data_IF_834037497950
#
_entry.id   IF_834037497950
#
_cell.length_a   1.000
_cell.length_b   1.000
_cell.length_c   1.000
_cell.angle_alpha   90.00
_cell.angle_beta   90.00
_cell.angle_gamma   90.00
#
_symmetry.space_group_name_H-M   'P 1'
#
loop_
_entity.id
_entity.type
_entity.pdbx_description
1 polymer ?
#
# COMPACT_ATOMS: atom_id res chain seq x y z
N UNK A 1 -4.59 -17.75 0.25
CA UNK A 1 -3.64 -18.16 1.58
C UNK A 1 -4.39 -18.01 3.01
N UNK A 2 -3.24 -18.19 3.57
CA UNK A 2 -4.34 -17.85 4.78
C UNK A 2 -4.23 -16.63 5.38
N UNK A 3 -6.02 -16.21 5.19
CA UNK A 3 -6.42 -15.04 6.33
C UNK A 3 -6.86 -14.95 7.53
N UNK A 4 -6.04 -13.92 8.38
CA UNK A 4 -6.58 -14.08 9.51
C UNK A 4 -7.61 -12.52 9.72
N UNK A 5 -8.89 -12.41 10.47
CA UNK A 5 -9.15 -11.25 10.54
C UNK A 5 -8.53 -10.79 11.69
N UNK A 6 -8.02 -9.45 11.76
CA UNK A 6 -7.79 -8.79 12.77
C UNK A 6 -8.56 -7.80 13.73
N UNK A 7 -9.66 -7.59 13.03
CA UNK A 7 -10.39 -6.45 13.23
C UNK A 7 -11.20 -5.91 12.64
N UNK A 8 -13.05 -6.21 12.85
CA UNK A 8 -14.23 -5.36 12.03
C UNK A 8 -14.99 -3.82 12.79
N UNK A 9 -14.67 -3.48 12.48
CA UNK A 9 -15.28 -1.67 12.48
C UNK A 9 -16.57 -1.39 11.88
N UNK A 10 -17.68 -1.39 12.73
CA UNK A 10 -18.48 -0.94 11.30
C UNK A 10 -18.96 1.07 11.79
N UNK A 11 -18.89 0.96 10.24
CA UNK A 11 -19.29 2.51 10.30
C UNK A 11 -20.23 2.80 9.80
N UNK A 12 -21.67 3.08 10.17
CA UNK A 12 -23.36 3.80 10.18
C UNK A 12 -23.47 4.60 9.05
N UNK A 13 -22.38 5.96 9.37
CA UNK A 13 -22.66 6.98 8.63
C UNK A 13 -21.99 7.04 7.06
N UNK A 14 -21.22 5.91 6.90
CA UNK A 14 -20.56 5.56 5.29
C UNK A 14 -21.56 4.71 4.65
N UNK A 15 -22.40 3.58 5.56
CA UNK A 15 -22.61 2.13 5.31
C UNK A 15 -21.63 1.86 4.95
N UNK A 16 -20.26 1.53 5.64
CA UNK A 16 -19.13 0.71 5.51
C UNK A 16 -18.75 -0.16 6.55
N UNK A 17 -18.29 -1.33 6.27
CA UNK A 17 -17.14 -1.76 7.40
C UNK A 17 -15.98 -2.48 7.15
N UNK A 18 -15.29 -1.74 7.71
CA UNK A 18 -13.85 -1.68 7.86
C UNK A 18 -13.37 -2.87 8.84
N UNK A 19 -12.52 -3.72 7.71
CA UNK A 19 -12.45 -4.81 7.95
C UNK A 19 -10.49 -4.91 7.95
N UNK A 20 -9.91 -5.41 8.61
CA UNK A 20 -8.05 -5.55 8.66
C UNK A 20 -8.30 -7.13 8.83
N UNK A 21 -6.69 -7.38 7.83
CA UNK A 21 -6.96 -9.09 7.83
C UNK A 21 -5.59 -8.89 7.92
N UNK A 22 -5.36 -9.95 8.47
CA UNK A 22 -3.42 -10.68 8.01
C UNK A 22 -4.06 -11.28 7.42
N UNK A 23 -2.66 -11.54 6.07
CA UNK A 23 -2.88 -12.76 5.06
C UNK A 23 -1.23 -13.46 4.96
N UNK A 24 -0.78 -14.47 5.48
CA UNK A 24 0.25 -15.50 5.68
C UNK A 24 0.28 -16.24 4.89
N UNK A 25 1.00 -17.16 4.53
CA UNK A 25 1.70 -18.52 3.76
C UNK A 25 1.74 -17.97 2.69
N UNK A 26 2.12 -16.61 1.77
CA UNK A 26 2.25 -16.47 0.55
C UNK A 26 3.37 -16.58 -0.38
N UNK A 27 3.61 -17.47 -1.74
CA UNK A 27 5.05 -17.12 -2.38
C UNK A 27 5.06 -16.18 -3.01
N UNK A 28 4.25 -15.14 -3.25
CA UNK A 28 4.42 -14.09 -3.97
C UNK A 28 3.23 -13.31 -3.25
N UNK A 29 4.09 -11.57 -2.96
CA UNK A 29 3.25 -10.78 -2.61
C UNK A 29 1.73 -10.95 -3.61
N UNK A 30 0.34 -10.93 -3.06
CA UNK A 30 -0.79 -11.03 -3.86
C UNK A 30 -1.04 -10.02 -4.09
N UNK A 31 -2.13 -9.99 -5.81
CA UNK A 31 -2.61 -8.75 -6.42
C UNK A 31 -3.82 -8.43 -5.43
N UNK A 32 -4.26 -7.05 -5.86
CA UNK A 32 -5.31 -6.98 -4.93
C UNK A 32 -6.25 -7.44 -5.48
N UNK A 33 -6.50 -7.66 -6.86
CA UNK A 33 -7.57 -8.28 -7.40
C UNK A 33 -7.87 -9.88 -6.63
N UNK A 34 -6.27 -10.85 -6.30
CA UNK A 34 -6.60 -12.34 -5.49
C UNK A 34 -7.46 -11.92 -4.09
N UNK A 35 -6.95 -10.53 -3.64
CA UNK A 35 -7.07 -10.21 -2.40
C UNK A 35 -8.07 -10.15 -2.39
N UNK A 36 -9.16 -9.22 -3.38
CA UNK A 36 -10.46 -9.18 -2.93
C UNK A 36 -11.37 -10.09 -2.90
N UNK A 37 -10.95 -11.20 -4.24
CA UNK A 37 -11.64 -12.14 -4.17
C UNK A 37 -11.55 -13.56 -2.91
N UNK A 38 -10.09 -13.37 -2.32
CA UNK A 38 -10.32 -14.22 -1.16
C UNK A 38 -11.15 -13.55 -0.31
N UNK A 39 -11.10 -12.32 0.06
CA UNK A 39 -11.83 -11.50 1.52
C UNK A 39 -13.06 -11.84 0.93
N UNK A 40 -13.55 -11.42 0.00
CA UNK A 40 -15.52 -11.43 -0.23
C UNK A 40 -15.75 -12.73 -0.15
N UNK A 41 -14.86 -13.87 -0.73
CA UNK A 41 -15.16 -15.39 -0.27
C UNK A 41 -15.02 -15.74 1.19
N UNK A 42 -14.61 -15.04 1.76
CA UNK A 42 -14.38 -14.99 3.63
C UNK A 42 -15.40 -14.48 4.70
N UNK A 43 -15.56 -13.05 3.72
CA UNK A 43 -16.85 -12.47 4.51
C UNK A 43 -18.23 -12.72 3.75
N UNK A 44 -18.49 -13.49 2.92
CA UNK A 44 -19.88 -14.08 2.04
C UNK A 44 -20.43 -12.98 1.31
N UNK A 45 -19.52 -11.99 1.09
CA UNK A 45 -19.71 -10.38 0.47
C UNK A 45 -19.53 -10.67 -1.07
N UNK A 46 -20.61 -9.77 -2.29
CA UNK A 46 -19.57 -9.56 -3.42
C UNK A 46 -18.69 -9.17 -3.56
N UNK A 47 -17.51 -9.20 -3.87
CA UNK A 47 -16.48 -8.39 -4.74
C UNK A 47 -16.48 -7.08 -5.34
N UNK A 48 -18.00 -6.84 -6.19
CA UNK A 48 -17.97 -5.47 -6.11
C UNK A 48 -18.27 -4.63 -5.46
N UNK A 49 -18.71 -4.51 -4.08
CA UNK A 49 -18.86 -4.09 -2.76
C UNK A 49 -17.47 -4.13 -1.96
N UNK A 50 -16.46 -5.28 -2.27
CA UNK A 50 -14.97 -4.73 -1.53
C UNK A 50 -14.17 -4.31 -1.66
N UNK A 51 -13.79 -2.98 -0.91
CA UNK A 51 -12.58 -2.06 -2.02
C UNK A 51 -11.10 -2.29 -0.57
N UNK A 52 -10.10 -2.71 -1.50
CA UNK A 52 -8.98 -2.75 -0.95
C UNK A 52 -8.17 -1.52 -0.99
N UNK A 53 -8.24 -1.00 0.24
CA UNK A 53 -7.98 0.34 0.36
C UNK A 53 -6.03 0.49 0.56
N UNK A 54 -5.42 0.25 1.68
CA UNK A 54 -4.07 -0.67 1.42
C UNK A 54 -3.70 -2.15 1.88
N UNK A 55 -2.75 -1.98 1.34
CA UNK A 55 -1.60 -3.46 1.48
C UNK A 55 -0.32 -3.14 1.84
N UNK A 56 -0.01 -3.45 3.21
CA UNK A 56 1.04 -3.48 3.70
C UNK A 56 1.88 -4.45 4.02
N UNK A 57 2.79 -5.12 3.28
CA UNK A 57 3.77 -5.86 3.23
C UNK A 57 4.82 -5.66 4.15
N UNK A 58 4.85 -6.98 5.60
CA UNK A 58 6.08 -6.69 6.22
C UNK A 58 7.09 -7.40 5.91
N UNK A 59 8.36 -6.27 5.65
CA UNK A 59 9.54 -7.07 5.27
C UNK A 59 10.12 -8.26 6.29
N UNK A 60 10.76 -9.14 6.04
CA UNK A 60 11.60 -10.29 6.79
C UNK A 60 10.18 -11.42 7.17
N UNK A 61 9.47 -11.03 7.56
CA UNK A 61 8.29 -11.64 8.37
C UNK A 61 7.40 -12.78 7.12
N UNK A 62 7.27 -12.29 5.87
CA UNK A 62 6.02 -13.25 5.27
C UNK A 62 4.97 -12.79 5.64
N UNK A 63 4.55 -11.85 6.15
CA UNK A 63 2.90 -11.30 6.72
C UNK A 63 2.71 -9.98 5.83
N UNK A 64 1.09 -9.87 5.32
CA UNK A 64 1.16 -8.78 4.82
C UNK A 64 -0.17 -8.67 5.25
N UNK A 65 -0.09 -7.39 6.09
CA UNK A 65 -1.87 -6.87 6.37
C UNK A 65 -2.09 -5.87 5.49
N UNK A 66 -3.69 -6.33 5.68
CA UNK A 66 -4.60 -5.74 4.75
C UNK A 66 -5.67 -4.91 5.13
N UNK A 67 -5.92 -3.65 4.49
CA UNK A 67 -7.42 -3.00 5.06
C UNK A 67 -8.35 -3.20 4.07
N UNK A 68 -9.25 -2.98 4.38
CA UNK A 68 -9.98 -3.14 3.23
C UNK A 68 -11.80 -2.35 3.77
N UNK A 69 -12.20 -2.08 2.84
CA UNK A 69 -13.85 -1.04 3.41
C UNK A 69 -14.69 -2.21 2.32
N UNK A 70 -15.97 -2.42 3.16
CA UNK A 70 -16.64 -3.65 2.40
C UNK A 70 -18.20 -2.64 2.42
N UNK A 71 -18.70 -2.51 1.37
CA UNK A 71 -19.95 -1.73 1.42
C UNK A 71 -21.47 -1.99 1.53
N UNK A 72 -22.44 -1.60 1.51
CA UNK A 72 -23.73 -2.72 1.66
C UNK A 72 -24.28 -2.26 0.18
N UNK A 73 -23.69 -0.37 -0.26
CA UNK A 73 -24.50 -0.41 -1.70
C UNK A 73 -23.56 0.27 -2.31
N UNK A 74 -24.12 0.46 -3.90
CA UNK A 74 -23.29 0.78 -4.98
C UNK A 74 -23.07 2.93 -4.95
N UNK A 75 -24.35 3.34 -4.03
CA UNK A 75 -24.06 4.46 -3.60
C UNK A 75 -22.87 5.46 -2.85
N UNK A 76 -22.56 4.28 -1.67
CA UNK A 76 -21.64 4.53 -0.60
C UNK A 76 -20.19 4.03 -1.25
N UNK A 77 -20.10 3.17 -2.07
CA UNK A 77 -18.62 2.83 -3.25
C UNK A 77 -18.62 4.48 -3.98
N UNK A 78 -19.54 5.22 -4.18
CA UNK A 78 -19.64 6.51 -4.82
C UNK A 78 -19.06 7.79 -4.14
N UNK A 79 -19.15 7.66 -2.93
CA UNK A 79 -18.43 8.69 -1.99
C UNK A 79 -16.71 8.40 -1.97
N UNK A 80 -16.37 7.58 -2.39
CA UNK A 80 -14.89 7.21 -1.96
C UNK A 80 -13.81 7.92 -3.58
N UNK A 81 -12.45 8.26 -2.71
CA UNK A 81 -11.65 9.08 -3.58
C UNK A 81 -11.35 8.98 -4.75
N UNK A 82 -11.21 9.61 -6.17
CA UNK A 82 -11.56 9.05 -7.36
C UNK A 82 -9.66 8.05 -7.61
N UNK A 83 -9.23 7.90 -6.89
CA UNK A 83 -7.67 7.28 -7.15
C UNK A 83 -7.65 5.63 -6.68
N UNK A 84 -9.29 5.47 -5.09
CA UNK A 84 -9.81 4.15 -5.14
C UNK A 84 -10.16 3.45 -6.00
N UNK A 85 -11.42 4.40 -6.50
CA UNK A 85 -12.16 4.37 -7.87
C UNK A 85 -11.45 3.08 -9.24
N UNK A 86 -10.31 4.45 -9.34
CA UNK A 86 -9.18 4.06 -10.74
C UNK A 86 -8.26 2.38 -10.54
N UNK A 87 -8.40 2.83 -8.94
CA UNK A 87 -7.38 0.79 -8.83
C UNK A 87 -8.44 -0.36 -8.54
N UNK A 88 -10.00 -0.10 -8.45
CA UNK A 88 -11.12 -1.30 -8.02
C UNK A 88 -11.47 -1.36 -9.29
N UNK A 89 -11.56 -0.24 -10.71
CA UNK A 89 -12.18 -0.72 -12.25
C UNK A 89 -11.19 -1.78 -12.41
N UNK A 90 -11.59 -2.79 -12.80
CA UNK A 90 -11.03 -3.54 -14.38
C UNK A 90 -10.15 -2.53 -15.63
N UNK A 91 -8.83 -2.67 -15.04
CA UNK A 91 -7.86 -1.86 -16.48
C UNK A 91 -7.93 -2.80 -17.15
N UNK A 92 -8.46 -2.31 -18.34
CA UNK A 92 -8.27 -3.23 -19.95
C UNK A 92 -6.80 -3.19 -20.03
N UNK A 93 -6.69 -4.23 -21.10
CA UNK A 93 -5.30 -4.10 -21.36
C UNK A 93 -4.92 -3.18 -21.49
N UNK A 94 -3.00 -2.70 -21.29
CA UNK A 94 -2.93 -0.96 -21.11
C UNK A 94 -2.56 -0.84 -22.96
N UNK A 95 -3.36 -0.07 -23.15
CA UNK A 95 -2.86 0.28 -24.62
C UNK A 95 -1.23 1.18 -24.94
N UNK A 96 -0.25 0.23 -25.04
CA UNK A 96 0.77 0.35 -25.00
C UNK A 96 1.38 0.40 -26.42
N UNK A 97 0.99 1.87 -27.15
CA UNK A 97 1.68 2.91 -28.09
C UNK A 97 2.06 4.17 -27.78
N UNK A 98 3.48 4.19 -27.83
CA UNK A 98 4.75 5.70 -28.06
C UNK A 98 3.77 7.12 -27.32
N UNK A 99 5.29 7.62 -26.70
CA UNK A 99 6.37 8.14 -27.22
C UNK A 99 7.62 7.97 -26.21
N UNK A 100 8.74 7.57 -26.75
CA UNK A 100 10.13 8.06 -26.46
C UNK A 100 10.45 8.56 -27.75
N UNK A 101 11.97 9.23 -27.82
CA UNK A 101 12.82 9.56 -26.78
C UNK A 101 13.56 11.05 -27.00
N UNK A 102 14.40 11.51 -25.62
CA UNK A 102 15.41 12.22 -25.70
C UNK A 102 15.20 13.61 -25.01
N UNK A 103 15.83 14.22 -24.18
CA UNK A 103 17.05 14.08 -24.33
C UNK A 103 18.08 14.74 -23.15
N UNK A 104 19.67 14.82 -22.59
CA UNK A 104 19.84 15.43 -22.12
C UNK A 104 20.61 17.06 -23.00
N UNK A 105 20.56 17.89 -21.71
CA UNK A 105 21.74 18.60 -20.73
C UNK A 105 21.05 19.76 -19.96
N UNK A 106 21.86 19.67 -19.23
CA UNK A 106 23.43 19.96 -18.67
C UNK A 106 23.14 21.30 -19.07
N UNK A 107 23.97 22.91 -18.46
CA UNK A 107 24.21 22.80 -16.67
C UNK A 107 24.56 23.89 -16.28
N UNK A 108 24.62 24.30 -14.96
CA UNK A 108 25.14 25.88 -14.99
C UNK A 108 25.00 26.73 -14.98
N UNK A 109 25.41 28.10 -14.24
CA UNK A 109 26.49 28.20 -12.86
C UNK A 109 25.93 29.34 -11.96
N UNK A 110 26.42 28.86 -10.64
CA UNK A 110 27.05 29.51 -10.04
C UNK A 110 26.50 31.01 -9.62
N UNK A 111 26.71 30.93 -8.02
CA UNK A 111 27.98 30.44 -7.08
C UNK A 111 27.96 31.38 -5.12
N UNK A 112 28.38 31.19 -4.66
CA UNK A 112 29.72 30.63 -4.72
C UNK A 112 30.18 30.83 -3.36
N UNK A 113 30.34 29.46 -2.47
CA UNK A 113 31.79 29.45 -1.59
C UNK A 113 31.58 29.84 0.12
N UNK A 114 31.82 29.50 0.75
CA UNK A 114 33.69 29.16 1.19
C UNK A 114 33.59 28.13 2.20
N UNK A 115 33.81 27.24 2.58
CA UNK A 115 35.62 26.57 3.67
C UNK A 115 35.23 27.00 4.65
N UNK A 116 35.88 26.56 6.26
CA UNK A 116 36.42 24.52 5.90
C UNK A 116 36.18 24.63 8.07
N UNK A 117 36.91 23.79 8.03
CA UNK A 117 37.79 23.06 8.28
C UNK A 117 37.81 21.88 9.66
N UNK A 118 38.48 20.98 9.52
CA UNK A 118 38.50 19.54 10.70
C UNK A 118 39.80 19.83 11.89
N UNK A 119 39.54 18.80 12.06
CA UNK A 119 39.15 17.61 13.00
C UNK A 119 39.23 17.25 14.42
N UNK A 120 39.40 15.85 14.83
CA UNK A 120 39.95 15.61 16.18
C UNK A 120 39.18 15.37 17.22
N UNK A 121 38.33 14.63 18.75
CA UNK A 121 38.74 13.45 18.41
C UNK A 121 37.87 12.64 19.64
N UNK A 122 37.89 11.57 20.21
CA UNK A 122 38.83 10.03 19.85
C UNK A 122 38.02 8.85 20.67
N UNK A 123 38.31 8.03 21.49
CA UNK A 123 36.93 7.06 21.94
C UNK A 123 37.67 6.79 23.12
N UNK A 124 36.98 5.03 23.36
CA UNK A 124 35.68 4.73 24.14
C UNK A 124 35.46 4.40 25.51
N UNK A 125 34.26 4.08 26.14
CA UNK A 125 33.93 3.67 27.41
C UNK A 125 33.06 2.59 27.13
N UNK A 126 33.43 1.52 27.83
CA UNK A 126 32.36 0.26 27.68
C UNK A 126 31.40 0.75 28.82
N UNK A 127 30.16 -0.05 28.65
CA UNK A 127 29.38 -0.62 29.57
C UNK A 127 28.42 -1.98 29.58
N UNK A 128 29.04 -2.64 29.69
CA UNK A 128 28.42 -4.42 29.94
C UNK A 128 28.01 -4.82 30.90
N UNK A 129 26.92 -4.77 31.50
CA UNK A 129 26.24 -4.67 32.46
C UNK A 129 25.84 -6.87 33.09
N UNK A 130 26.31 -7.43 33.33
CA UNK A 130 26.30 -8.77 33.88
C UNK A 130 26.38 -8.57 35.42
#
# INVERSE_FOLDING_TARGET
MNISQLSKTENPLLSREEVSCEITGFKTTPNRAEVRGELASNLGVDEKLVVVTSIQQKFGEGRTVVNANVYANAESLAIEPAHLKKRHEPKGPLSLEKKEPLGSKETTSAGKKEEGEKPKAEAPKKEENK
#
